data_IF_135877024897
#
_entry.id   IF_135877024897
#
_cell.length_a   1.000
_cell.length_b   1.000
_cell.length_c   1.000
_cell.angle_alpha   90.00
_cell.angle_beta   90.00
_cell.angle_gamma   90.00
#
_symmetry.space_group_name_H-M   'P 1'
#
loop_
_entity.id
_entity.type
_entity.pdbx_description
1 polymer ?
#
# COMPACT_ATOMS: atom_id res chain seq x y z
N UNK A 1 4.87 7.30 -21.75
CA UNK A 1 4.91 5.73 -20.23
C UNK A 1 6.44 5.23 -19.80
N UNK A 2 6.72 5.51 -19.34
CA UNK A 2 8.04 4.50 -19.00
C UNK A 2 7.28 3.09 -18.27
N UNK A 3 7.35 2.24 -18.85
CA UNK A 3 7.27 0.73 -18.83
C UNK A 3 7.00 0.12 -17.11
N UNK A 4 6.40 -0.50 -16.30
CA UNK A 4 6.39 -1.35 -15.16
C UNK A 4 8.00 -1.98 -15.23
N UNK A 5 8.61 -2.63 -15.99
CA UNK A 5 9.42 -3.21 -16.37
C UNK A 5 11.32 -2.52 -16.25
N UNK A 6 10.90 -0.88 -16.69
CA UNK A 6 12.18 0.05 -16.26
C UNK A 6 11.97 0.44 -14.83
N UNK A 7 10.47 -0.12 -13.99
CA UNK A 7 10.65 0.31 -12.67
C UNK A 7 11.53 -0.29 -11.73
N UNK A 8 11.35 -2.12 -12.20
CA UNK A 8 11.52 -2.96 -11.53
C UNK A 8 13.13 -2.99 -11.54
N UNK A 9 13.65 -2.38 -13.11
CA UNK A 9 15.38 -2.37 -13.23
C UNK A 9 15.87 -1.20 -12.48
N UNK A 10 15.38 -0.06 -12.24
CA UNK A 10 15.86 0.89 -11.37
C UNK A 10 15.60 0.76 -10.23
N UNK A 11 15.11 -0.21 -9.71
CA UNK A 11 14.54 -0.75 -8.16
C UNK A 11 15.96 -1.85 -8.22
N UNK A 12 15.87 -2.83 -8.95
CA UNK A 12 17.21 -3.41 -8.62
C UNK A 12 18.43 -2.77 -8.71
N UNK A 13 18.66 -2.02 -9.60
CA UNK A 13 20.09 -0.86 -9.73
C UNK A 13 20.02 -0.30 -8.31
N UNK A 14 19.12 0.16 -7.58
CA UNK A 14 19.21 0.93 -6.55
C UNK A 14 19.65 0.06 -5.18
N UNK A 15 19.11 -1.07 -5.05
CA UNK A 15 19.16 -2.33 -4.42
C UNK A 15 20.76 -2.69 -3.98
N UNK A 16 21.04 -2.95 -4.86
CA UNK A 16 22.54 -3.07 -5.64
C UNK A 16 23.47 -1.97 -4.67
N UNK A 17 23.01 -0.55 -5.09
CA UNK A 17 23.80 0.29 -4.42
C UNK A 17 23.65 0.53 -3.12
N UNK A 18 22.63 0.03 -2.47
CA UNK A 18 22.51 0.20 -0.89
C UNK A 18 21.93 -0.87 -0.40
N UNK A 19 22.66 -2.21 -0.69
CA UNK A 19 22.28 -3.42 0.52
C UNK A 19 21.48 -3.61 1.51
N UNK A 20 22.48 -2.54 2.40
CA UNK A 20 22.41 -2.53 3.97
C UNK A 20 21.00 -1.47 4.56
N UNK A 21 20.93 -0.63 3.61
CA UNK A 21 19.90 0.30 3.63
C UNK A 21 18.49 -0.49 2.78
N UNK A 22 18.63 -1.74 2.15
CA UNK A 22 17.73 -2.32 1.52
C UNK A 22 17.07 -3.25 2.38
N UNK A 23 17.77 -3.59 3.28
CA UNK A 23 17.48 -4.86 4.07
C UNK A 23 17.13 -4.53 5.60
N UNK A 24 17.23 -3.13 5.70
CA UNK A 24 16.51 -2.48 6.92
C UNK A 24 15.34 -2.12 6.70
N UNK A 25 15.60 -1.64 5.44
CA UNK A 25 13.61 -1.48 4.87
C UNK A 25 12.85 -2.74 5.10
N UNK A 26 13.17 -3.76 4.49
CA UNK A 26 12.40 -4.91 4.59
C UNK A 26 12.20 -5.37 6.00
N UNK A 27 13.10 -5.21 6.87
CA UNK A 27 12.66 -5.30 8.23
C UNK A 27 11.87 -5.16 8.78
N UNK A 28 11.75 -3.27 8.61
CA UNK A 28 10.80 -2.59 9.01
C UNK A 28 9.58 -3.29 8.34
N UNK A 29 9.22 -3.16 6.92
CA UNK A 29 8.40 -3.31 6.30
C UNK A 29 7.56 -4.87 6.46
N UNK A 30 8.33 -5.48 7.02
CA UNK A 30 7.97 -7.12 7.68
C UNK A 30 7.12 -7.16 8.99
N UNK A 31 7.95 -6.16 9.97
CA UNK A 31 7.07 -5.89 11.15
C UNK A 31 5.80 -4.84 11.12
N UNK A 32 5.63 -4.41 10.19
CA UNK A 32 4.45 -3.44 10.00
C UNK A 32 3.82 -4.34 8.96
N UNK A 33 3.68 -5.06 7.99
CA UNK A 33 3.21 -6.23 7.47
C UNK A 33 2.52 -7.13 8.69
N UNK A 34 3.04 -7.66 9.50
CA UNK A 34 3.14 -8.48 10.88
C UNK A 34 1.99 -7.88 11.60
N UNK A 35 2.45 -6.68 12.03
CA UNK A 35 1.25 -6.09 12.88
C UNK A 35 -0.11 -5.46 12.20
N UNK A 36 0.12 -4.97 11.36
CA UNK A 36 -0.94 -5.07 9.87
C UNK A 36 -2.35 -6.28 10.20
N UNK A 37 -1.57 -7.48 9.60
CA UNK A 37 -1.97 -8.60 9.41
C UNK A 37 -2.57 -9.12 10.81
N UNK A 38 -2.03 -9.06 12.04
CA UNK A 38 -2.58 -9.30 13.31
C UNK A 38 -3.80 -8.69 13.89
N UNK A 39 -3.95 -7.60 13.66
CA UNK A 39 -4.74 -6.61 14.18
C UNK A 39 -6.31 -6.40 13.51
N UNK A 40 -5.65 -6.46 11.75
CA UNK A 40 -6.64 -6.49 11.02
C UNK A 40 -7.33 -7.75 10.26
N UNK A 41 -6.19 -8.86 10.04
CA UNK A 41 -6.29 -10.14 9.46
C UNK A 41 -5.63 -9.80 8.20
N UNK A 42 -4.84 -10.45 7.50
CA UNK A 42 -3.94 -10.56 6.36
C UNK A 42 -5.05 -10.20 5.07
N UNK A 43 -5.92 -11.06 5.00
CA UNK A 43 -7.02 -10.91 4.24
C UNK A 43 -8.14 -9.62 3.40
N UNK A 44 -7.99 -8.79 4.73
CA UNK A 44 -8.60 -7.49 4.87
C UNK A 44 -7.77 -5.97 3.89
N UNK A 45 -6.60 -6.92 4.74
CA UNK A 45 -5.62 -5.52 4.79
C UNK A 45 -5.07 -6.13 2.97
N UNK A 46 -5.03 -7.07 2.27
CA UNK A 46 -5.19 -7.12 0.99
C UNK A 46 -5.97 -6.44 -0.11
N UNK A 47 -7.42 -6.66 0.83
CA UNK A 47 -8.72 -6.12 0.06
C UNK A 47 -8.47 -5.02 -0.02
N UNK A 48 -7.91 -4.22 1.04
CA UNK A 48 -7.94 -2.98 0.93
C UNK A 48 -6.70 -2.48 -0.41
N UNK A 49 -5.60 -3.30 -0.06
CA UNK A 49 -4.69 -3.05 -1.07
C UNK A 49 -5.55 -3.29 -2.97
N UNK A 50 -5.98 -4.04 -3.20
CA UNK A 50 -6.82 -4.22 -4.06
C UNK A 50 -7.97 -2.95 -4.79
N UNK A 51 -8.28 -2.84 -3.32
CA UNK A 51 -9.56 -1.46 -3.88
C UNK A 51 -8.74 -0.69 -4.17
N UNK A 52 -7.57 -0.04 -3.53
CA UNK A 52 -7.27 1.02 -4.02
C UNK A 52 -5.97 0.93 -5.31
N UNK A 53 -6.33 0.10 -5.61
CA UNK A 53 -5.57 -0.68 -6.75
C UNK A 53 -6.41 -0.23 -8.15
N UNK A 54 -7.79 -0.70 -7.91
CA UNK A 54 -8.77 -0.55 -8.90
C UNK A 54 -9.26 0.86 -8.84
N UNK A 55 -8.95 1.96 -7.99
CA UNK A 55 -9.86 3.05 -7.82
C UNK A 55 -8.76 3.88 -8.97
N UNK A 56 -9.90 4.80 -9.91
CA UNK A 56 -8.92 5.30 -10.95
C UNK A 56 -8.24 6.83 -10.50
N UNK A 57 -7.06 6.75 -11.24
CA UNK A 57 -5.87 7.82 -11.13
C UNK A 57 -5.19 7.37 -9.23
N UNK A 58 -5.61 6.73 -8.71
CA UNK A 58 -4.72 6.30 -7.88
C UNK A 58 -3.01 6.07 -8.40
N UNK A 59 -2.22 6.74 -7.42
CA UNK A 59 -0.39 7.10 -8.64
C UNK A 59 -0.07 5.53 -8.09
N UNK A 60 -0.46 4.86 -6.81
CA UNK A 60 0.05 3.24 -6.65
C UNK A 60 -0.90 1.76 -6.81
N UNK A 61 -1.86 2.79 -8.03
CA UNK A 61 -2.12 1.39 -8.44
C UNK A 61 -1.82 0.25 -9.03
N UNK A 62 -0.49 0.22 -9.79
CA UNK A 62 0.08 -0.92 -10.79
C UNK A 62 1.17 -1.47 -9.39
N UNK A 63 1.37 -0.82 -8.13
CA UNK A 63 1.73 -1.10 -6.97
C UNK A 63 1.31 -2.46 -6.72
N UNK A 64 -0.23 -1.74 -5.91
CA UNK A 64 -1.10 -2.70 -5.83
C UNK A 64 -1.69 -3.96 -6.19
N UNK A 65 -2.27 -3.94 -7.42
CA UNK A 65 -2.81 -4.52 -8.11
C UNK A 65 -2.90 -5.88 -8.26
N UNK A 66 -1.83 -6.80 -7.38
CA UNK A 66 -1.41 -8.23 -7.30
C UNK A 66 -1.53 -8.47 -5.90
N UNK A 67 -2.18 -7.56 -5.34
CA UNK A 67 -1.73 -7.75 -3.47
C UNK A 67 -2.84 -8.70 -3.43
N UNK A 68 -3.85 -9.41 -4.03
CA UNK A 68 -4.75 -10.57 -4.06
C UNK A 68 -4.06 -11.68 -4.19
N UNK A 69 -2.73 -11.84 -4.57
CA UNK A 69 -1.79 -13.02 -4.45
C UNK A 69 -1.36 -13.06 -3.39
N UNK A 70 -1.90 -14.86 -2.76
CA UNK A 70 -1.19 -15.06 -1.18
C UNK A 70 0.16 -15.40 -1.46
N UNK A 71 1.18 -16.21 -2.20
CA UNK A 71 2.26 -15.78 -2.25
C UNK A 71 3.29 -14.80 -2.30
N UNK A 72 2.18 -13.71 -2.48
CA UNK A 72 3.44 -12.47 -2.54
C UNK A 72 3.22 -11.79 -1.12
N UNK A 73 4.02 -11.96 -0.43
CA UNK A 73 4.23 -11.51 1.06
C UNK A 73 3.73 -9.70 0.79
N UNK A 74 2.81 -9.75 2.06
CA UNK A 74 2.30 -8.66 2.87
C UNK A 74 2.90 -7.42 2.44
N UNK A 75 4.59 -7.49 3.26
CA UNK A 75 5.85 -6.07 3.37
C UNK A 75 6.09 -5.70 1.96
N UNK A 76 5.77 -6.80 1.05
CA UNK A 76 6.51 -6.35 -0.72
C UNK A 76 5.12 -5.05 -0.90
N UNK A 77 4.70 -4.86 -0.59
CA UNK A 77 3.54 -3.66 -0.95
C UNK A 77 3.83 -2.59 0.11
N UNK A 78 4.22 -2.55 0.98
CA UNK A 78 4.68 -1.63 1.79
C UNK A 78 5.83 -0.94 1.61
N UNK A 79 6.03 0.20 1.16
CA UNK A 79 7.52 0.97 1.56
C UNK A 79 7.66 2.29 2.40
N UNK A 80 8.32 2.36 3.55
CA UNK A 80 8.07 3.51 4.32
C UNK A 80 9.37 4.26 3.96
N UNK A 81 10.09 4.33 3.40
CA UNK A 81 11.35 5.06 3.56
C UNK A 81 11.69 5.38 1.64
N UNK A 82 11.35 4.48 1.22
CA UNK A 82 11.62 4.12 -0.38
C UNK A 82 10.45 4.87 -1.61
N UNK A 83 11.16 5.19 -2.61
CA UNK A 83 10.06 5.84 -3.46
C UNK A 83 9.67 4.31 -3.91
N UNK A 84 8.25 4.35 -5.01
CA UNK A 84 7.33 5.31 -3.99
C UNK A 84 6.70 4.83 -2.76
N UNK A 85 6.47 6.21 -1.79
CA UNK A 85 6.55 5.82 -0.12
C UNK A 85 4.91 5.39 -0.47
N UNK A 86 4.48 4.55 0.71
CA UNK A 86 3.22 3.34 0.91
C UNK A 86 3.21 3.37 2.18
N UNK A 87 2.62 3.88 3.39
CA UNK A 87 2.04 3.46 4.58
C UNK A 87 0.57 3.53 4.94
N UNK A 88 0.23 2.37 5.91
CA UNK A 88 -0.98 2.52 6.29
C UNK A 88 -0.47 3.15 7.69
N UNK A 89 -1.32 3.95 7.68
CA UNK A 89 -1.30 4.84 9.07
C UNK A 89 -2.67 4.42 9.98
N UNK A 90 -3.26 3.95 9.86
CA UNK A 90 -4.59 3.64 10.39
C UNK A 90 -5.41 2.66 9.78
N UNK A 91 -6.23 1.47 10.49
CA UNK A 91 -7.68 0.89 9.57
C UNK A 91 -8.33 0.91 10.60
N UNK A 92 -9.83 1.24 10.66
CA UNK A 92 -11.09 1.33 11.38
C UNK A 92 -11.85 0.39 11.02
N UNK A 93 -12.65 -0.70 11.64
CA UNK A 93 -13.26 -1.54 11.18
C UNK A 93 -14.57 -1.14 11.83
N UNK A 94 -15.60 -0.61 11.21
CA UNK A 94 -17.13 -0.65 11.62
C UNK A 94 -18.00 -1.46 11.36
N UNK A 95 -19.31 -1.90 11.65
CA UNK A 95 -20.16 -2.25 10.54
C UNK A 95 -20.60 -2.15 9.28
N UNK A 96 -20.44 -2.95 8.34
CA UNK A 96 -20.16 -2.78 6.95
C UNK A 96 -19.82 -1.42 6.66
N UNK A 97 -18.73 -1.06 7.14
CA UNK A 97 -17.76 0.12 6.39
C UNK A 97 -16.52 -0.04 7.43
N UNK A 98 -15.28 -0.06 6.31
CA UNK A 98 -13.48 0.19 6.50
C UNK A 98 -13.55 1.04 6.39
N UNK A 99 -12.42 1.97 7.21
CA UNK A 99 -11.48 3.22 6.97
C UNK A 99 -10.22 3.07 7.23
N UNK A 100 -9.38 3.46 5.86
CA UNK A 100 -7.91 3.57 6.17
C UNK A 100 -7.56 4.62 5.69
N UNK A 101 -6.90 4.43 6.61
CA UNK A 101 -5.52 6.19 6.38
C UNK A 101 -4.27 5.67 5.79
N UNK A 102 -3.93 6.24 4.53
CA UNK A 102 -2.74 5.65 3.85
C UNK A 102 -2.19 7.13 3.92
N UNK A 103 -1.25 7.08 3.85
CA UNK A 103 0.06 8.06 3.60
C UNK A 103 1.07 7.49 2.22
N UNK A 104 0.76 8.29 1.11
CA UNK A 104 1.89 7.89 0.10
C UNK A 104 2.34 9.60 -1.22
N UNK A 105 3.42 8.79 -1.62
CA UNK A 105 3.81 9.59 -2.41
C UNK A 105 5.39 9.63 -2.74
N UNK A 106 5.96 10.71 -2.52
CA UNK A 106 7.52 10.68 -2.85
C UNK A 106 8.31 11.29 -1.42
N UNK A 107 9.41 10.22 -1.79
CA UNK A 107 10.30 10.42 -0.24
C UNK A 107 10.80 11.63 -0.67
N UNK A 108 11.34 11.83 -1.28
CA UNK A 108 12.18 13.47 -1.63
C UNK A 108 10.86 14.54 -1.65
N UNK A 109 9.51 14.10 -1.64
CA UNK A 109 8.87 15.29 -1.57
C UNK A 109 8.54 15.78 0.04
N UNK A 110 8.17 17.02 0.22
CA UNK A 110 8.20 17.93 1.74
C UNK A 110 7.21 17.34 2.25
N UNK A 111 6.25 17.30 1.71
CA UNK A 111 4.93 16.33 2.77
C UNK A 111 3.99 15.37 2.03
N UNK A 112 4.48 14.09 2.09
CA UNK A 112 3.54 13.25 1.64
C UNK A 112 1.98 12.96 1.84
N UNK A 113 1.12 13.23 0.46
CA UNK A 113 -0.18 12.74 0.42
C UNK A 113 -0.89 11.73 1.53
N UNK A 114 -1.35 12.32 2.41
CA UNK A 114 -2.22 11.77 3.28
C UNK A 114 -3.86 11.77 2.94
N UNK A 115 -4.42 10.19 3.14
CA UNK A 115 -5.79 10.58 2.49
C UNK A 115 -6.81 9.25 3.25
N UNK A 116 -7.66 9.97 3.80
CA UNK A 116 -8.72 8.45 4.34
C UNK A 116 -9.65 8.13 3.10
N UNK A 117 -9.77 7.12 3.23
CA UNK A 117 -10.92 6.10 1.91
C UNK A 117 -11.48 5.06 3.06
N UNK A 118 -12.57 5.74 2.69
CA UNK A 118 -13.46 4.44 2.70
C UNK A 118 -14.51 3.81 1.81
N UNK A 119 -14.15 2.50 2.73
CA UNK A 119 -14.84 0.95 1.65
C UNK A 119 -16.25 0.39 1.84
N UNK A 120 -16.70 -0.33 1.40
CA UNK A 120 -18.27 -0.86 1.44
C UNK A 120 -17.91 -2.07 0.42
N UNK A 121 -19.15 -3.17 0.54
CA UNK A 121 -18.45 -4.22 0.46
C UNK A 121 -19.77 -4.15 -0.48
N UNK A 122 -19.34 -4.42 -1.90
CA UNK A 122 -20.67 -4.58 -3.06
C UNK A 122 -21.37 -5.83 -3.14
N UNK A 123 -22.82 -5.86 -3.90
CA UNK A 123 -23.46 -7.28 -3.93
C UNK A 123 -22.60 -8.46 -4.04
N UNK A 124 -21.52 -8.77 -4.19
CA UNK A 124 -20.66 -9.65 -4.37
C UNK A 124 -19.47 -10.15 -3.25
N UNK A 125 -19.53 -9.28 -2.72
CA UNK A 125 -18.70 -8.63 -1.21
C UNK A 125 -16.92 -8.41 -1.45
N UNK A 126 -16.60 -8.13 -2.71
CA UNK A 126 -15.74 -7.37 -2.78
C UNK A 126 -15.49 -6.06 -2.52
N UNK A 127 -14.78 -5.42 -1.55
CA UNK A 127 -14.35 -4.27 -0.96
C UNK A 127 -13.84 -3.34 -2.05
N UNK A 128 -14.63 -1.94 -1.90
CA UNK A 128 -14.49 -0.51 -3.30
C UNK A 128 -14.75 0.67 -2.30
N UNK A 129 -13.67 1.36 -2.59
CA UNK A 129 -13.54 2.32 -2.19
C UNK A 129 -14.88 3.47 -2.73
N UNK A 130 -15.64 4.20 -1.67
CA UNK A 130 -16.73 4.63 -1.66
C UNK A 130 -16.28 6.21 -1.56
N UNK A 131 -14.96 6.72 -0.93
CA UNK A 131 -14.92 8.16 -0.47
C UNK A 131 -13.48 8.35 -0.20
N UNK A 132 -13.25 8.85 -0.59
CA UNK A 132 -12.26 9.80 -0.57
C UNK A 132 -11.71 11.29 -0.17
N UNK A 133 -10.98 11.25 0.92
CA UNK A 133 -10.71 13.17 1.67
C UNK A 133 -9.18 12.80 1.63
N UNK A 134 -8.66 14.12 2.13
CA UNK A 134 -7.36 14.41 2.57
C UNK A 134 -7.47 14.58 3.90
N UNK A 135 -6.44 13.64 4.23
CA UNK A 135 -5.96 13.95 5.65
C UNK A 135 -5.30 15.45 6.26
N UNK A 136 -5.90 16.51 6.87
CA UNK A 136 -5.50 17.43 6.86
C UNK A 136 -4.68 17.41 8.24
#
# INVERSE_FOLDING_TARGET
>A
MRGHSEQLIEEMVEVHQNPIAAWMEMLKNRRLAWRLARLHGEVLVREIFVALSELPKFPLANWLWNADRPLIPLYCFLRTRRDPIFRVIKIETAPFVVIAHIEYGNASSEKPTRERFSFDRDNVGRLQVIQREPLR
#
